data_IF_698199695739
#
_entry.id   IF_698199695739
#
_cell.length_a   1.000
_cell.length_b   1.000
_cell.length_c   1.000
_cell.angle_alpha   90.00
_cell.angle_beta   90.00
_cell.angle_gamma   90.00
#
_symmetry.space_group_name_H-M   'P 1'
#
loop_
_entity.id
_entity.type
_entity.pdbx_description
1 polymer ?
#
# COMPACT_ATOMS: atom_id res chain seq x y z
N UNK A 1 0.20 -5.34 -11.31
CA UNK A 1 0.02 -4.90 -12.17
C UNK A 1 -1.12 -4.72 -12.31
N UNK A 2 -1.97 -3.58 -12.92
CA UNK A 2 -3.28 -2.66 -13.29
C UNK A 2 -3.18 -2.09 -14.73
N UNK A 3 -4.16 -1.87 -14.78
CA UNK A 3 -4.76 -1.62 -16.34
C UNK A 3 -5.80 -0.73 -15.70
N UNK A 4 -5.76 0.16 -16.66
CA UNK A 4 -6.80 1.29 -16.97
C UNK A 4 -7.22 1.23 -18.51
N UNK A 5 -8.72 1.27 -18.49
CA UNK A 5 -9.53 1.03 -19.62
C UNK A 5 -10.49 2.61 -20.03
N UNK A 6 -10.65 2.99 -21.23
CA UNK A 6 -11.58 3.87 -21.38
C UNK A 6 -12.73 3.94 -21.24
N UNK A 7 -13.72 4.44 -21.66
CA UNK A 7 -15.09 4.18 -21.45
C UNK A 7 -15.87 3.23 -22.51
N UNK A 8 -14.93 2.78 -23.52
CA UNK A 8 -15.48 1.62 -24.86
C UNK A 8 -14.74 0.64 -24.34
N UNK A 9 -13.92 0.32 -22.95
CA UNK A 9 -13.39 -1.09 -22.74
C UNK A 9 -12.05 -1.00 -23.22
N UNK A 10 -11.61 -0.47 -24.06
CA UNK A 10 -9.81 -0.58 -24.36
C UNK A 10 -8.77 -0.12 -23.55
N UNK A 11 -7.71 -0.86 -23.64
CA UNK A 11 -6.47 -0.98 -22.83
C UNK A 11 -5.76 0.48 -23.11
N UNK A 12 -5.86 1.53 -22.38
CA UNK A 12 -5.25 2.65 -22.43
C UNK A 12 -3.81 2.29 -21.82
N UNK A 13 -3.87 2.33 -20.51
CA UNK A 13 -2.25 1.83 -19.62
C UNK A 13 -2.57 0.60 -19.30
N UNK A 14 -1.37 0.27 -18.95
CA UNK A 14 -0.49 -1.09 -18.50
C UNK A 14 0.15 -0.30 -17.44
N UNK A 15 0.19 -0.54 -15.79
CA UNK A 15 1.14 -0.38 -14.32
C UNK A 15 1.55 -1.02 -14.10
N UNK A 16 2.77 -1.62 -14.10
CA UNK A 16 3.17 -2.84 -13.43
C UNK A 16 3.91 -1.84 -12.30
N UNK A 17 3.82 -2.72 -10.89
CA UNK A 17 4.23 -2.67 -9.50
C UNK A 17 5.45 -3.26 -9.11
N UNK A 18 6.48 -3.35 -8.44
CA UNK A 18 7.36 -4.24 -8.00
C UNK A 18 6.13 -4.74 -6.51
N UNK A 19 7.09 -6.06 -5.83
CA UNK A 19 6.42 -6.60 -4.39
C UNK A 19 5.66 -5.61 -3.33
N UNK A 20 7.03 -4.00 -3.83
CA UNK A 20 7.06 -3.12 -2.47
C UNK A 20 6.13 -2.07 -2.88
N UNK A 21 5.58 -2.04 -3.94
CA UNK A 21 4.24 -0.95 -4.97
C UNK A 21 5.08 0.06 -5.53
N UNK A 22 6.16 0.14 -5.90
CA UNK A 22 7.26 1.25 -6.68
C UNK A 22 6.68 0.34 -8.19
N UNK A 23 5.75 1.09 -8.84
CA UNK A 23 5.59 1.32 -10.06
C UNK A 23 6.59 1.24 -10.99
N UNK A 24 6.64 0.56 -12.05
CA UNK A 24 8.01 0.23 -12.91
C UNK A 24 7.64 1.82 -14.12
N UNK A 25 6.63 2.74 -14.00
CA UNK A 25 6.20 4.13 -14.87
C UNK A 25 6.20 4.82 -13.59
N UNK A 26 5.84 6.01 -14.08
CA UNK A 26 5.52 7.53 -13.36
C UNK A 26 3.96 7.42 -13.62
N UNK A 27 3.02 6.78 -12.33
CA UNK A 27 1.72 7.30 -12.28
C UNK A 27 0.79 8.20 -12.01
N UNK A 28 0.94 9.09 -13.37
CA UNK A 28 0.00 10.48 -13.82
C UNK A 28 -0.73 10.87 -13.91
N UNK A 29 -1.79 9.48 -14.03
CA UNK A 29 -2.86 9.55 -14.76
C UNK A 29 -4.38 9.36 -13.61
N UNK A 30 -4.00 8.40 -12.39
CA UNK A 30 -4.51 8.35 -11.28
C UNK A 30 -4.01 8.48 -10.18
N UNK A 31 -5.00 9.23 -8.91
CA UNK A 31 -4.55 9.21 -7.85
C UNK A 31 -4.35 7.53 -7.11
N UNK A 32 -4.64 6.66 -8.01
CA UNK A 32 -4.60 5.60 -7.36
C UNK A 32 -3.70 4.33 -7.75
N UNK A 33 -2.84 3.94 -6.78
CA UNK A 33 -1.68 3.27 -6.69
C UNK A 33 -1.84 1.72 -6.76
N UNK A 34 -0.97 1.31 -5.86
CA UNK A 34 -0.39 -0.26 -5.70
C UNK A 34 -1.63 -0.42 -5.01
N UNK A 35 -2.35 -1.99 -4.54
CA UNK A 35 -3.64 -2.40 -4.78
C UNK A 35 -4.35 -1.97 -4.20
N UNK A 36 -4.80 -0.56 -4.76
CA UNK A 36 -5.70 0.47 -4.90
C UNK A 36 -5.95 1.68 -4.15
N UNK A 37 -4.46 1.76 -2.99
CA UNK A 37 -4.37 2.62 -2.26
C UNK A 37 -3.97 4.30 -3.03
N UNK A 38 -4.30 5.16 -2.30
CA UNK A 38 -4.13 6.56 -2.79
C UNK A 38 -2.24 6.85 -3.08
N UNK A 39 -2.24 7.46 -4.23
CA UNK A 39 -0.54 8.19 -4.22
C UNK A 39 -0.99 9.24 -3.61
N UNK A 40 0.07 10.35 -2.81
CA UNK A 40 0.51 11.34 -3.31
C UNK A 40 1.22 12.09 -4.07
N UNK A 41 1.16 13.26 -4.00
CA UNK A 41 2.32 13.73 -5.32
C UNK A 41 4.05 13.50 -4.85
N UNK A 42 3.79 13.13 -3.65
CA UNK A 42 5.63 12.75 -3.01
C UNK A 42 5.62 11.85 -3.38
N UNK A 43 4.84 10.78 -4.26
CA UNK A 43 5.09 9.45 -3.99
C UNK A 43 4.33 8.03 -2.96
N UNK A 44 3.94 8.53 -1.78
CA UNK A 44 3.35 8.41 -0.63
C UNK A 44 2.21 7.51 -0.70
N UNK A 45 2.66 6.45 -0.76
CA UNK A 45 1.00 5.24 -0.53
C UNK A 45 0.11 5.26 0.66
N UNK A 46 -1.16 5.90 0.62
CA UNK A 46 -1.59 6.06 1.86
C UNK A 46 -2.61 4.97 1.81
N UNK A 47 -2.23 3.94 2.89
CA UNK A 47 -2.40 2.79 3.71
C UNK A 47 -3.71 2.91 4.43
N UNK A 48 -4.85 3.98 4.57
CA UNK A 48 -5.65 4.48 5.01
C UNK A 48 -5.25 4.64 6.44
N UNK A 49 -4.17 4.29 7.30
CA UNK A 49 -3.84 4.54 8.29
C UNK A 49 -2.74 5.49 8.11
N UNK A 50 -1.93 5.12 7.60
CA UNK A 50 -0.53 5.63 7.75
C UNK A 50 -0.03 5.62 6.25
N UNK A 51 0.58 6.72 5.73
CA UNK A 51 1.67 6.96 4.90
C UNK A 51 2.58 5.70 4.80
N UNK A 52 2.92 5.13 3.29
CA UNK A 52 4.14 3.80 2.87
C UNK A 52 4.79 4.60 1.92
N UNK A 53 6.47 4.11 2.38
CA UNK A 53 6.72 5.04 1.35
C UNK A 53 7.33 3.68 0.79
N UNK A 54 7.21 3.66 -1.07
CA UNK A 54 7.04 2.23 -1.78
C UNK A 54 9.06 1.86 -1.92
N UNK A 55 9.67 3.85 -2.47
CA UNK A 55 10.55 2.98 -2.59
C UNK A 55 11.91 2.41 -1.20
N UNK A 56 11.45 2.85 0.39
CA UNK A 56 12.03 2.56 1.56
C UNK A 56 11.71 1.23 1.64
N UNK A 57 10.57 0.56 0.90
CA UNK A 57 9.93 -0.72 2.27
C UNK A 57 9.05 -0.32 3.22
N UNK A 58 9.02 1.21 3.74
CA UNK A 58 8.39 1.38 4.88
C UNK A 58 7.70 2.55 5.39
N UNK A 59 7.12 2.66 6.85
CA UNK A 59 6.06 3.00 6.83
C UNK A 59 6.66 4.51 7.18
N UNK A 60 6.15 5.91 7.03
CA UNK A 60 6.76 6.93 7.11
C UNK A 60 6.17 7.53 8.97
N UNK A 61 5.89 6.53 9.71
CA UNK A 61 5.50 7.00 11.14
C UNK A 61 5.38 5.22 11.74
N UNK A 62 5.94 5.47 12.86
CA UNK A 62 5.43 4.46 13.74
C UNK A 62 4.07 3.68 14.22
N UNK A 63 3.84 2.27 14.34
CA UNK A 63 2.21 2.85 14.51
C UNK A 63 1.81 2.95 15.76
N UNK A 64 1.01 3.76 16.06
CA UNK A 64 0.32 4.39 17.14
C UNK A 64 -0.60 3.23 18.21
N UNK A 65 -0.41 2.15 17.41
CA UNK A 65 -1.20 0.53 18.53
C UNK A 65 0.27 -0.04 19.27
N UNK A 66 0.59 0.79 20.24
CA UNK A 66 1.89 -0.80 20.76
C UNK A 66 0.87 -1.85 21.35
N UNK A 67 1.61 -2.57 20.48
CA UNK A 67 0.96 -4.20 20.66
C UNK A 67 0.61 -4.61 21.71
N UNK A 68 -0.59 -5.25 21.70
CA UNK A 68 -1.07 -6.27 23.50
C UNK A 68 -0.34 -7.14 23.48
N UNK A 69 -0.41 -7.45 24.68
CA UNK A 69 1.07 -8.34 24.94
C UNK A 69 0.91 -9.45 24.26
N UNK A 70 2.31 -9.94 23.88
CA UNK A 70 2.79 -11.90 23.37
C UNK A 70 2.50 -12.20 22.32
N UNK A 71 2.45 -11.25 21.15
CA UNK A 71 2.98 -11.42 19.84
C UNK A 71 4.19 -10.95 19.38
N UNK A 72 5.14 -11.97 19.23
CA UNK A 72 6.57 -11.67 19.27
C UNK A 72 6.93 -10.93 17.68
N UNK A 73 5.52 -10.52 16.83
CA UNK A 73 5.77 -9.47 15.52
C UNK A 73 5.77 -7.90 16.07
N UNK A 74 5.59 -7.68 17.35
CA UNK A 74 5.57 -6.39 17.55
C UNK A 74 6.66 -5.33 17.84
N UNK A 75 7.71 -6.03 17.10
CA UNK A 75 9.05 -5.35 16.84
C UNK A 75 9.01 -4.80 15.92
N UNK A 76 8.41 -5.66 14.27
CA UNK A 76 8.38 -5.28 13.24
C UNK A 76 7.70 -3.49 13.01
N UNK A 77 7.83 -2.59 13.47
CA UNK A 77 6.71 -1.37 13.15
C UNK A 77 7.03 -0.81 11.94
N UNK A 78 7.77 -1.45 10.58
CA UNK A 78 8.10 -0.37 9.44
C UNK A 78 7.34 -1.19 8.47
N UNK A 79 7.35 -2.91 8.63
CA UNK A 79 7.23 -4.04 7.38
C UNK A 79 5.88 -4.12 6.90
N UNK A 80 5.90 -3.67 5.56
CA UNK A 80 4.26 -3.55 4.74
C UNK A 80 3.89 -5.35 4.70
N UNK A 81 5.02 -6.56 4.33
CA UNK A 81 4.57 -7.66 4.42
C UNK A 81 3.47 -7.86 5.43
N UNK A 82 3.91 -8.03 7.00
CA UNK A 82 3.54 -7.96 7.99
C UNK A 82 1.70 -7.55 8.22
N UNK A 83 2.14 -6.34 8.33
CA UNK A 83 1.10 -5.12 8.09
C UNK A 83 -0.68 -5.85 7.52
N UNK A 84 -0.12 -6.31 5.68
CA UNK A 84 -1.23 -6.74 5.78
C UNK A 84 -2.07 -8.43 5.79
N UNK A 85 -1.20 -9.21 6.81
CA UNK A 85 -2.24 -10.28 7.42
C UNK A 85 -2.22 -9.56 8.80
N UNK A 86 -2.58 -8.78 9.20
CA UNK A 86 -3.05 -8.08 10.24
C UNK A 86 -4.41 -7.10 9.85
N UNK A 87 -4.37 -6.95 8.79
CA UNK A 87 -5.61 -6.03 8.63
C UNK A 87 -6.88 -7.23 7.95
N UNK A 88 -6.34 -8.13 7.35
CA UNK A 88 -7.01 -9.37 7.20
C UNK A 88 -7.75 -9.89 8.65
N UNK A 89 -7.41 -9.80 9.53
CA UNK A 89 -7.70 -10.41 11.13
C UNK A 89 -8.72 -9.48 11.62
N UNK A 90 -8.57 -8.26 11.30
CA UNK A 90 -9.55 -7.02 11.45
C UNK A 90 -11.10 -7.26 10.94
N UNK A 91 -10.79 -7.56 9.41
CA UNK A 91 -11.98 -7.53 8.51
C UNK A 91 -13.04 -9.12 8.64
N UNK A 92 -12.45 -9.74 10.00
CA UNK A 92 -13.38 -11.03 10.34
C UNK A 92 -14.15 -10.72 11.45
N UNK A 93 -14.01 -9.55 12.18
CA UNK A 93 -14.95 -9.46 14.02
C UNK A 93 -16.40 -8.78 13.14
N UNK A 94 -17.12 -7.98 12.39
CA UNK A 94 -17.87 -7.87 11.79
C UNK A 94 -18.98 -8.64 10.97
#
# INVERSE_FOLDING_TARGET
>A
MRFLLDSSGDLTHALNYDPYGVPSQPNNLTTLGFTGEQIDPNDLLYLRARYYHPKLGAFTSVDPVLGVGGRSCSLKMLSYFQNWQRWDLFSRIL
#
